data_IF_620537960739
#
_entry.id   IF_620537960739
#
_cell.length_a   1.000
_cell.length_b   1.000
_cell.length_c   1.000
_cell.angle_alpha   90.00
_cell.angle_beta   90.00
_cell.angle_gamma   90.00
#
_symmetry.space_group_name_H-M   'P 1'
#
loop_
_entity.id
_entity.type
_entity.pdbx_description
1 polymer ?
#
# COMPACT_ATOMS: atom_id res chain seq x y z
N UNK A 1 -8.88 36.48 10.42
CA UNK A 1 -10.39 36.00 9.28
C UNK A 1 -9.79 35.33 7.96
N UNK A 2 -10.16 34.19 7.83
CA UNK A 2 -9.97 33.36 6.64
C UNK A 2 -10.71 34.36 5.77
N UNK A 3 -10.11 34.40 4.67
CA UNK A 3 -10.84 35.15 3.13
C UNK A 3 -11.60 33.96 2.37
N UNK A 4 -12.55 34.24 1.57
CA UNK A 4 -12.93 33.32 0.54
C UNK A 4 -12.08 32.79 -0.78
N UNK A 5 -11.33 33.66 -0.69
CA UNK A 5 -9.81 33.20 -1.85
C UNK A 5 -9.56 31.59 -1.11
N UNK A 6 -8.73 32.08 0.13
CA UNK A 6 -8.66 30.73 1.27
C UNK A 6 -9.16 29.74 0.66
N UNK A 7 -10.20 30.02 1.52
CA UNK A 7 -11.71 28.84 1.17
C UNK A 7 -11.73 27.81 0.04
N UNK A 8 -11.40 29.03 -1.36
CA UNK A 8 -11.68 28.19 -2.24
C UNK A 8 -10.02 27.03 -2.26
N UNK A 9 -8.96 27.95 -2.40
CA UNK A 9 -7.50 27.26 -2.35
C UNK A 9 -7.80 26.10 -1.50
N UNK A 10 -8.37 26.06 -0.47
CA UNK A 10 -8.40 24.33 0.68
C UNK A 10 -9.27 23.37 -0.31
N UNK A 11 -10.03 24.12 -0.83
CA UNK A 11 -10.73 22.66 -1.89
C UNK A 11 -10.32 22.85 -3.15
N UNK A 12 -9.61 23.42 -3.61
CA UNK A 12 -8.83 23.51 -4.30
C UNK A 12 -7.78 22.38 -4.54
N UNK A 13 -7.04 22.46 -3.10
CA UNK A 13 -5.86 21.51 -2.65
C UNK A 13 -6.44 20.01 -2.48
N UNK A 14 -7.91 20.30 -1.52
CA UNK A 14 -8.46 18.98 -1.41
C UNK A 14 -8.60 18.36 -2.70
N UNK A 15 -8.66 18.61 -3.86
CA UNK A 15 -9.81 18.15 -5.13
C UNK A 15 -8.57 18.01 -5.41
N UNK A 16 -7.05 18.64 -5.96
CA UNK A 16 -5.61 17.86 -5.72
C UNK A 16 -5.57 16.72 -5.89
N UNK A 17 -5.40 16.63 -4.36
CA UNK A 17 -4.45 15.02 -3.62
C UNK A 17 -5.75 13.83 -4.17
N UNK A 18 -6.87 14.13 -4.16
CA UNK A 18 -8.07 13.06 -4.84
C UNK A 18 -7.57 13.00 -6.16
N UNK A 19 -7.69 14.18 -6.98
CA UNK A 19 -7.54 13.89 -8.49
C UNK A 19 -5.84 13.35 -8.68
N UNK A 20 -4.90 13.29 -8.47
CA UNK A 20 -3.84 12.81 -8.07
C UNK A 20 -3.95 11.39 -7.54
N UNK A 21 -4.75 10.98 -6.70
CA UNK A 21 -5.00 9.78 -6.37
C UNK A 21 -6.11 8.94 -7.67
N UNK A 22 -6.48 9.74 -7.84
CA UNK A 22 -7.46 8.84 -9.23
C UNK A 22 -7.00 8.75 -10.59
N UNK A 23 -6.32 10.26 -11.31
CA UNK A 23 -6.50 10.22 -12.54
C UNK A 23 -5.07 9.62 -13.00
N UNK A 24 -3.86 9.81 -12.03
CA UNK A 24 -2.94 9.42 -12.03
C UNK A 24 -2.67 7.59 -12.90
N UNK A 25 -3.23 6.79 -11.80
CA UNK A 25 -3.29 5.53 -11.93
C UNK A 25 -4.04 5.03 -13.11
N UNK A 26 -5.51 6.17 -13.16
CA UNK A 26 -6.08 5.72 -14.52
C UNK A 26 -5.83 6.12 -15.85
N UNK A 27 -4.88 6.78 -15.77
CA UNK A 27 -4.84 7.69 -17.02
C UNK A 27 -3.32 7.17 -17.91
N UNK A 28 -3.64 6.71 -19.29
CA UNK A 28 -2.60 6.43 -20.25
C UNK A 28 -3.15 6.68 -21.46
N UNK A 29 -2.46 6.96 -22.86
CA UNK A 29 -2.65 7.71 -23.50
C UNK A 29 -2.28 6.73 -24.91
N UNK A 30 -2.73 6.18 -26.04
CA UNK A 30 -2.35 4.86 -27.28
C UNK A 30 -2.07 5.76 -27.86
N UNK A 31 -2.00 7.29 -28.38
CA UNK A 31 -1.39 7.76 -29.35
C UNK A 31 0.12 8.62 -28.83
N UNK A 32 0.26 8.42 -27.40
CA UNK A 32 1.67 8.72 -27.21
C UNK A 32 2.65 7.66 -27.52
N UNK A 33 3.70 7.94 -28.31
CA UNK A 33 4.90 7.21 -27.95
C UNK A 33 5.62 6.50 -26.70
N UNK A 34 4.93 7.19 -25.61
CA UNK A 34 4.91 7.05 -24.50
C UNK A 34 3.56 6.72 -23.61
N UNK A 35 3.04 5.82 -23.92
CA UNK A 35 1.75 5.51 -23.49
C UNK A 35 1.77 5.35 -21.81
N UNK A 36 2.09 4.84 -21.44
CA UNK A 36 2.00 4.75 -19.73
C UNK A 36 2.42 5.79 -18.72
N UNK A 37 3.58 5.52 -18.36
CA UNK A 37 4.51 6.22 -17.27
C UNK A 37 4.91 7.40 -17.26
N UNK A 38 5.32 8.14 -18.70
CA UNK A 38 6.34 9.70 -18.82
C UNK A 38 4.55 10.29 -18.73
N UNK A 39 2.99 10.20 -19.39
CA UNK A 39 2.48 10.94 -19.38
C UNK A 39 1.75 10.79 -18.34
N UNK A 40 1.77 9.73 -17.28
CA UNK A 40 0.79 10.03 -16.14
C UNK A 40 2.14 10.68 -15.37
N UNK A 41 3.26 10.80 -15.27
CA UNK A 41 4.19 11.48 -14.40
C UNK A 41 3.66 12.69 -15.05
N UNK A 42 3.50 13.41 -15.94
CA UNK A 42 3.44 14.79 -16.58
C UNK A 42 2.15 14.89 -16.20
N UNK A 43 1.05 14.39 -16.39
CA UNK A 43 -0.23 14.63 -15.31
C UNK A 43 -0.29 15.11 -14.05
N UNK A 44 0.88 13.93 -13.03
CA UNK A 44 0.90 14.28 -11.48
C UNK A 44 2.08 15.68 -11.15
N UNK A 45 2.71 15.66 -12.34
CA UNK A 45 3.18 17.18 -12.70
C UNK A 45 2.61 18.28 -12.29
N UNK A 46 2.01 18.27 -13.81
CA UNK A 46 0.73 19.14 -13.40
C UNK A 46 -0.02 19.36 -12.50
N UNK A 47 -0.79 18.06 -11.97
CA UNK A 47 -1.37 18.26 -10.93
C UNK A 47 -0.44 18.85 -9.58
N UNK A 48 0.35 18.55 -9.42
CA UNK A 48 1.05 19.10 -8.13
C UNK A 48 1.52 20.61 -8.60
N UNK A 49 1.95 20.84 -9.74
CA UNK A 49 2.23 22.97 -9.91
C UNK A 49 0.90 23.04 -9.62
N UNK A 50 -0.53 22.88 -10.29
CA UNK A 50 -1.85 23.29 -9.82
C UNK A 50 -1.36 23.65 -8.00
N UNK A 51 -1.34 22.54 -7.58
CA UNK A 51 -1.53 22.85 -5.65
C UNK A 51 -0.49 23.50 -5.08
N UNK A 52 0.98 23.33 -5.64
CA UNK A 52 1.84 24.49 -5.28
C UNK A 52 1.13 25.88 -5.43
N UNK A 53 0.59 26.32 -6.53
CA UNK A 53 0.61 27.84 -6.79
C UNK A 53 -0.74 27.83 -6.08
N UNK A 54 -2.01 26.85 -5.79
CA UNK A 54 -3.18 27.08 -4.69
C UNK A 54 -2.55 27.45 -3.29
N UNK A 55 -1.60 26.58 -3.30
CA UNK A 55 -1.25 26.55 -1.61
C UNK A 55 -0.20 27.66 -1.74
N UNK A 56 0.73 28.49 -2.49
CA UNK A 56 1.21 29.71 -2.34
C UNK A 56 0.00 30.87 -1.81
N UNK A 57 -1.03 30.61 -2.80
CA UNK A 57 -2.38 32.11 -3.03
C UNK A 57 -2.76 31.41 -1.11
N UNK A 58 -2.67 30.36 -1.04
CA UNK A 58 -3.74 30.24 0.18
C UNK A 58 -2.55 30.48 1.19
N UNK A 59 -1.60 30.30 1.30
CA UNK A 59 -0.57 30.72 2.39
C UNK A 59 -0.55 32.58 2.42
N UNK A 60 -0.01 33.11 1.16
CA UNK A 60 -0.10 34.40 1.00
C UNK A 60 -1.61 35.02 1.62
N UNK A 61 -2.61 34.58 1.42
CA UNK A 61 -4.00 35.24 1.86
C UNK A 61 -4.28 35.10 3.55
N UNK A 62 -4.22 33.78 3.85
CA UNK A 62 -4.25 33.35 5.16
C UNK A 62 -3.54 33.47 6.10
N UNK A 63 -2.24 34.10 6.00
CA UNK A 63 -1.36 34.24 6.63
C UNK A 63 -0.31 33.01 7.69
N UNK A 64 -0.53 32.79 8.38
CA UNK A 64 0.19 31.79 9.19
C UNK A 64 0.05 30.37 8.57
N UNK A 65 0.82 29.68 8.11
CA UNK A 65 0.61 28.53 7.66
C UNK A 65 -0.09 27.50 8.73
N UNK A 66 -0.73 26.66 8.53
CA UNK A 66 -1.87 25.79 9.40
C UNK A 66 -0.62 24.81 10.49
N UNK A 67 0.55 24.75 10.03
CA UNK A 67 1.46 23.80 10.99
C UNK A 67 2.01 24.64 12.39
N UNK A 68 1.65 26.03 12.33
CA UNK A 68 2.61 26.98 13.39
C UNK A 68 1.34 27.38 14.38
N UNK A 69 -0.12 26.69 14.03
CA UNK A 69 -1.28 26.99 15.02
C UNK A 69 -1.62 28.01 15.39
N UNK A 70 -2.53 28.63 15.80
CA UNK A 70 -3.09 30.37 15.96
C UNK A 70 -2.41 31.01 16.62
N UNK A 71 -1.51 32.12 16.05
CA UNK A 71 -0.72 33.08 16.53
C UNK A 71 -0.57 34.90 16.04
N UNK A 72 -0.21 35.45 16.72
CA UNK A 72 -0.46 37.17 16.07
C UNK A 72 1.02 37.02 15.63
N UNK A 73 1.09 38.24 14.54
CA UNK A 73 2.35 38.63 13.93
C UNK A 73 3.40 37.62 12.53
N UNK A 74 4.08 38.13 11.87
CA UNK A 74 4.76 37.55 11.05
C UNK A 74 5.31 36.10 11.42
N UNK A 75 5.73 35.09 11.06
CA UNK A 75 6.14 34.06 11.19
C UNK A 75 7.57 33.95 11.34
N UNK A 76 8.21 33.70 12.59
CA UNK A 76 9.75 33.76 12.24
C UNK A 76 10.49 32.43 11.87
N UNK A 77 11.44 32.02 11.03
CA UNK A 77 12.22 31.13 10.75
C UNK A 77 12.59 30.27 12.24
N UNK A 78 12.88 30.55 12.87
CA UNK A 78 13.17 29.87 14.15
C UNK A 78 11.22 29.06 14.84
N UNK A 79 10.44 29.84 14.52
CA UNK A 79 9.24 29.35 14.82
C UNK A 79 8.96 27.85 13.74
N UNK A 80 8.74 28.44 12.48
CA UNK A 80 8.94 27.19 11.42
C UNK A 80 9.95 26.25 11.53
N UNK A 81 10.78 26.45 11.84
CA UNK A 81 11.89 24.92 11.90
C UNK A 81 11.19 24.36 13.49
N UNK A 82 11.59 24.91 14.40
CA UNK A 82 10.51 24.18 15.61
C UNK A 82 9.19 23.29 15.10
N UNK A 83 8.25 24.12 14.68
CA UNK A 83 7.10 23.42 13.78
C UNK A 83 7.31 21.85 12.59
N UNK A 84 8.67 21.96 12.29
CA UNK A 84 9.23 21.47 11.15
C UNK A 84 9.45 20.01 12.05
N UNK A 85 10.51 20.73 13.03
CA UNK A 85 10.99 19.68 14.09
C UNK A 85 10.43 18.48 14.87
N UNK A 86 9.37 19.53 14.89
CA UNK A 86 8.34 18.49 16.00
C UNK A 86 7.34 17.11 15.17
N UNK A 87 7.47 17.80 13.76
CA UNK A 87 6.92 16.82 13.09
C UNK A 87 7.57 15.58 13.10
N UNK A 88 7.31 14.14 13.23
CA UNK A 88 8.31 13.88 13.03
C UNK A 88 8.94 12.70 11.91
N UNK A 89 7.65 12.38 11.14
CA UNK A 89 8.07 12.46 9.48
C UNK A 89 8.93 13.35 8.72
N UNK A 90 9.14 14.79 8.90
CA UNK A 90 9.46 15.60 7.98
C UNK A 90 10.87 15.93 8.47
N UNK A 91 11.66 15.89 9.27
CA UNK A 91 12.71 15.61 9.28
C UNK A 91 13.60 14.34 8.24
N UNK A 92 13.20 13.80 8.39
CA UNK A 92 13.44 12.40 8.07
C UNK A 92 13.32 12.45 6.08
N UNK A 93 12.08 13.02 5.47
CA UNK A 93 11.85 13.43 4.58
C UNK A 93 12.97 14.66 3.89
N UNK A 94 13.23 15.28 4.91
CA UNK A 94 14.05 16.63 4.38
C UNK A 94 15.37 16.29 4.28
N UNK A 95 15.92 15.25 4.80
CA UNK A 95 17.09 14.35 4.27
C UNK A 95 17.00 14.06 3.56
N UNK A 96 16.38 12.74 3.54
CA UNK A 96 16.17 11.99 2.06
C UNK A 96 15.56 12.81 0.60
N UNK A 97 15.20 14.06 0.65
CA UNK A 97 15.14 15.33 -0.34
C UNK A 97 16.73 15.02 -0.29
N UNK A 98 17.23 16.14 0.41
CA UNK A 98 18.76 16.77 0.29
C UNK A 98 19.48 15.37 -0.17
N UNK A 99 19.37 14.52 0.34
CA UNK A 99 20.72 13.61 -0.36
C UNK A 99 20.15 13.10 -1.94
N UNK A 100 18.92 12.93 -2.01
CA UNK A 100 18.73 12.96 -3.69
C UNK A 100 19.13 13.91 -4.01
N UNK A 101 18.78 14.95 -4.02
CA UNK A 101 19.15 16.52 -4.71
C UNK A 101 20.94 16.05 -5.01
N UNK A 102 22.11 15.85 -3.57
CA UNK A 102 22.64 15.73 -3.29
C UNK A 102 23.71 14.58 -4.38
N UNK A 103 22.80 13.95 -4.54
CA UNK A 103 23.07 12.42 -5.84
C UNK A 103 22.49 13.10 -7.07
N UNK A 104 22.04 13.93 -7.16
CA UNK A 104 21.42 14.12 -8.34
C UNK A 104 22.49 15.13 -9.14
N UNK A 105 23.09 16.06 -8.21
CA UNK A 105 24.23 16.88 -8.57
C UNK A 105 25.85 16.63 -8.48
N UNK A 106 25.88 15.43 -8.05
CA UNK A 106 26.95 14.89 -8.19
C UNK A 106 27.29 13.81 -8.96
N UNK A 107 25.95 13.23 -10.16
CA UNK A 107 25.75 12.08 -10.11
C UNK A 107 26.55 12.42 -11.92
N UNK A 108 27.21 11.26 -12.07
CA UNK A 108 27.79 11.14 -14.19
C UNK A 108 26.64 11.71 -14.93
N UNK A 109 25.43 11.62 -14.66
CA UNK A 109 24.34 12.17 -15.65
C UNK A 109 23.68 13.22 -15.26
N UNK A 110 24.14 14.31 -14.75
CA UNK A 110 23.41 14.79 -13.96
C UNK A 110 21.96 15.21 -14.23
N UNK A 111 21.72 15.68 -15.81
CA UNK A 111 20.51 15.76 -16.81
C UNK A 111 19.57 14.68 -16.29
N UNK A 112 20.24 13.78 -16.49
CA UNK A 112 19.31 11.72 -16.72
C UNK A 112 18.55 12.21 -15.34
N UNK A 113 19.55 12.28 -14.43
CA UNK A 113 19.28 11.94 -12.27
C UNK A 113 18.20 13.59 -12.52
N UNK A 114 18.10 14.71 -13.17
CA UNK A 114 16.83 15.09 -12.89
C UNK A 114 15.65 14.82 -13.36
N UNK A 115 15.79 14.93 -14.77
CA UNK A 115 14.80 14.80 -15.60
C UNK A 115 13.92 13.49 -15.54
N UNK A 116 14.45 12.59 -15.26
CA UNK A 116 14.63 10.52 -15.84
C UNK A 116 14.98 10.47 -17.08
N UNK A 117 14.96 8.84 -17.39
CA UNK A 117 15.38 8.43 -18.47
C UNK A 117 14.20 8.64 -19.29
N UNK A 118 14.23 8.85 -20.67
CA UNK A 118 13.20 8.66 -21.86
C UNK A 118 11.78 7.79 -21.77
N UNK A 119 11.88 6.55 -21.17
CA UNK A 119 11.43 5.93 -20.96
C UNK A 119 10.41 6.08 -19.95
N UNK A 120 10.67 6.45 -18.46
CA UNK A 120 10.38 6.33 -17.13
C UNK A 120 9.98 7.34 -16.73
N UNK A 121 10.83 8.84 -17.46
CA UNK A 121 10.85 9.84 -16.81
C UNK A 121 10.49 10.32 -15.17
N UNK A 122 11.38 9.36 -14.20
CA UNK A 122 11.67 9.40 -13.19
C UNK A 122 12.64 9.65 -12.54
N UNK A 123 12.67 11.18 -12.36
CA UNK A 123 14.01 12.05 -11.89
C UNK A 123 13.54 12.82 -10.86
N UNK A 124 14.79 13.87 -9.91
CA UNK A 124 14.44 14.52 -9.50
C UNK A 124 13.11 15.15 -9.57
N UNK A 125 13.00 16.08 -10.44
CA UNK A 125 11.97 16.78 -10.53
C UNK A 125 10.38 15.99 -10.32
N UNK A 126 10.41 14.63 -10.54
CA UNK A 126 8.97 13.49 -10.39
C UNK A 126 9.28 13.68 -8.97
N UNK A 127 10.27 13.65 -8.62
CA UNK A 127 10.10 13.48 -6.73
C UNK A 127 9.84 14.18 -5.93
N UNK A 128 10.10 16.16 -6.36
CA UNK A 128 10.24 17.10 -5.98
C UNK A 128 8.30 16.95 -5.94
N UNK A 129 8.27 16.93 -7.36
CA UNK A 129 6.23 16.24 -7.28
C UNK A 129 5.76 15.71 -6.18
N UNK A 130 5.92 14.41 -6.10
CA UNK A 130 5.52 13.34 -5.16
C UNK A 130 5.65 14.54 -3.64
N UNK A 131 6.83 14.77 -3.40
CA UNK A 131 7.02 15.85 -2.11
C UNK A 131 6.26 17.16 -2.15
N UNK A 132 5.84 17.85 -2.91
CA UNK A 132 4.79 18.74 -3.32
C UNK A 132 3.31 18.13 -2.69
N UNK A 133 3.10 17.18 -3.23
CA UNK A 133 1.51 16.58 -3.01
C UNK A 133 1.50 15.55 -1.69
N UNK A 134 2.83 15.42 -1.01
CA UNK A 134 2.84 14.73 -0.12
C UNK A 134 2.78 16.05 1.13
N UNK A 135 3.47 17.00 1.14
CA UNK A 135 3.44 18.24 2.14
C UNK A 135 1.87 18.85 2.11
N UNK A 136 1.46 18.95 0.88
CA UNK A 136 0.38 19.63 0.85
C UNK A 136 -1.01 19.24 1.35
N UNK A 137 -0.92 17.21 1.44
CA UNK A 137 -1.71 16.08 1.64
C UNK A 137 -1.53 16.15 3.37
N UNK A 138 -0.56 16.13 3.93
CA UNK A 138 -0.22 16.14 4.88
C UNK A 138 -0.58 17.15 5.70
N UNK A 139 -0.36 18.76 5.01
CA UNK A 139 -0.98 20.01 5.75
C UNK A 139 -2.69 20.39 5.68
N UNK A 140 -3.05 19.57 4.84
CA UNK A 140 -4.45 19.59 4.42
C UNK A 140 -5.58 18.51 4.87
N UNK A 141 -5.15 17.32 4.95
CA UNK A 141 -5.46 15.89 5.46
C UNK A 141 -5.78 16.13 6.90
N UNK A 142 -6.95 16.84 7.34
CA UNK A 142 -7.00 17.19 8.77
C UNK A 142 -8.66 16.72 9.19
N UNK A 143 -9.53 16.28 8.73
CA UNK A 143 -10.69 16.13 9.12
C UNK A 143 -10.72 14.29 9.12
N UNK A 144 -11.68 13.64 9.61
CA UNK A 144 -12.12 12.23 9.14
C UNK A 144 -12.90 12.22 7.84
N UNK A 145 -13.55 12.98 7.65
CA UNK A 145 -14.03 13.18 6.39
C UNK A 145 -13.13 13.48 5.28
N UNK A 146 -12.46 13.89 5.03
CA UNK A 146 -11.20 13.84 3.96
C UNK A 146 -10.56 12.46 4.15
N UNK A 147 -10.35 12.02 5.05
CA UNK A 147 -9.32 10.70 4.92
C UNK A 147 -10.45 9.79 4.23
N UNK A 148 -11.52 9.54 4.62
CA UNK A 148 -12.41 9.20 4.30
C UNK A 148 -13.08 9.19 2.58
N UNK A 149 -12.83 10.26 2.08
CA UNK A 149 -12.82 10.20 0.77
C UNK A 149 -11.52 9.76 0.07
N UNK A 150 -11.03 10.23 0.85
CA UNK A 150 -9.03 9.48 -0.31
C UNK A 150 -9.54 8.01 0.11
N UNK A 151 -9.63 7.51 0.86
CA UNK A 151 -9.69 6.13 1.20
C UNK A 151 -10.61 5.36 -0.21
N UNK A 152 -11.97 6.17 0.00
CA UNK A 152 -13.02 6.06 -1.23
C UNK A 152 -12.39 6.41 -2.49
N UNK A 153 -11.51 7.22 -2.84
CA UNK A 153 -11.28 7.59 -4.08
C UNK A 153 -9.91 6.48 -4.30
N UNK A 154 -9.18 6.26 -3.69
CA UNK A 154 -8.84 4.75 -3.87
C UNK A 154 -9.13 3.85 -3.86
N UNK A 155 -9.91 3.08 -3.57
CA UNK A 155 -11.08 2.16 -3.73
C UNK A 155 -11.76 2.15 -4.71
N UNK A 156 -12.73 3.23 -5.64
CA UNK A 156 -13.16 3.19 -6.72
C UNK A 156 -12.25 3.11 -7.76
N UNK A 157 -10.85 4.00 -7.57
CA UNK A 157 -10.51 3.82 -8.92
C UNK A 157 -9.56 2.60 -9.17
N UNK A 158 -9.37 1.91 -8.00
CA UNK A 158 -8.74 0.03 -8.58
C UNK A 158 -9.85 -0.56 -8.79
N UNK A 159 -10.90 -0.22 -8.96
CA UNK A 159 -12.24 -0.90 -9.69
C UNK A 159 -12.06 -1.44 -10.92
N UNK A 160 -12.24 0.03 -11.62
CA UNK A 160 -11.76 0.03 -13.31
C UNK A 160 -10.53 -0.48 -13.85
N UNK A 161 -9.31 -0.33 -12.99
CA UNK A 161 -8.36 -0.81 -12.99
C UNK A 161 -8.11 -2.18 -12.85
N UNK A 162 -8.25 -2.67 -11.95
CA UNK A 162 -8.77 -4.09 -11.84
C UNK A 162 -9.76 -4.52 -13.08
N UNK A 163 -10.43 -4.04 -12.90
CA UNK A 163 -11.56 -4.68 -14.25
C UNK A 163 -10.94 -4.56 -15.44
N UNK A 164 -10.15 -3.62 -15.89
CA UNK A 164 -9.46 -3.65 -17.30
C UNK A 164 -8.25 -4.63 -17.34
N UNK A 165 -7.49 -5.39 -16.34
CA UNK A 165 -6.73 -6.24 -15.83
C UNK A 165 -7.78 -7.79 -16.31
N UNK A 166 -8.39 -7.78 -15.63
CA UNK A 166 -9.74 -9.04 -16.05
C UNK A 166 -9.58 -8.73 -17.65
N UNK A 167 -10.34 -7.89 -18.33
CA UNK A 167 -10.74 -8.06 -19.46
C UNK A 167 -9.65 -8.20 -20.36
N UNK A 168 -8.33 -7.58 -20.41
CA UNK A 168 -7.05 -8.08 -20.82
C UNK A 168 -6.72 -9.63 -20.71
N UNK A 169 -6.88 -10.45 -19.56
CA UNK A 169 -6.85 -11.77 -19.29
C UNK A 169 -7.95 -12.60 -20.41
N UNK A 170 -9.03 -12.06 -20.67
CA UNK A 170 -10.16 -12.78 -21.74
C UNK A 170 -9.81 -12.65 -22.96
N UNK A 171 -9.13 -11.61 -22.94
CA UNK A 171 -8.60 -11.21 -24.61
C UNK A 171 -9.76 -10.11 -25.06
N UNK A 172 -10.38 -9.66 -24.57
CA UNK A 172 -11.96 -8.63 -24.46
C UNK A 172 -11.15 -7.37 -24.73
N UNK A 173 -9.78 -7.13 -24.42
CA UNK A 173 -9.07 -5.75 -24.99
C UNK A 173 -8.44 -5.55 -26.48
N UNK A 174 -9.70 -4.64 -27.23
CA UNK A 174 -9.05 -4.51 -28.24
C UNK A 174 -7.83 -3.43 -28.87
N UNK A 175 -7.32 -3.30 -27.87
CA UNK A 175 -6.16 -2.44 -27.83
C UNK A 175 -4.56 -3.20 -28.29
N UNK A 176 -3.99 -2.78 -29.94
CA UNK A 176 -3.03 -3.15 -30.33
C UNK A 176 -1.65 -3.20 -29.58
N UNK A 177 -1.55 -3.97 -28.13
CA UNK A 177 -0.67 -3.84 -27.22
C UNK A 177 0.95 -4.43 -27.67
N UNK A 178 1.49 -4.74 -27.58
CA UNK A 178 3.13 -4.94 -28.14
C UNK A 178 3.92 -6.41 -27.41
N UNK A 179 3.07 -6.54 -26.19
CA UNK A 179 2.75 -7.81 -25.38
C UNK A 179 1.95 -8.10 -24.91
N UNK A 180 2.17 -9.30 -24.56
CA UNK A 180 1.35 -10.80 -24.90
C UNK A 180 0.14 -10.24 -22.95
N UNK A 181 -0.72 -9.56 -23.22
CA UNK A 181 -1.32 -8.99 -22.35
C UNK A 181 -2.33 -10.00 -21.40
N UNK A 182 -2.74 -11.02 -22.58
CA UNK A 182 -3.76 -12.13 -21.66
C UNK A 182 -3.13 -12.93 -20.99
N UNK A 183 -1.56 -14.02 -21.55
CA UNK A 183 -1.26 -14.18 -20.12
C UNK A 183 -0.47 -13.82 -18.97
N UNK A 184 -0.26 -12.27 -19.07
CA UNK A 184 0.54 -11.51 -18.10
C UNK A 184 -0.17 -10.32 -18.38
N UNK A 185 -1.19 -9.89 -17.34
CA UNK A 185 -2.12 -8.63 -17.29
C UNK A 185 -1.18 -7.40 -17.03
N UNK A 186 -1.36 -6.40 -17.62
CA UNK A 186 -0.81 -4.99 -17.80
C UNK A 186 -1.63 -3.95 -17.33
N UNK A 187 -2.67 -3.75 -17.78
CA UNK A 187 -3.52 -2.90 -17.03
C UNK A 187 -3.39 -1.46 -17.24
N UNK A 188 -3.59 -0.57 -17.00
CA UNK A 188 -3.59 0.85 -17.45
C UNK A 188 -2.35 1.38 -16.44
N UNK A 189 -1.62 0.39 -15.57
CA UNK A 189 -0.29 0.60 -15.69
C UNK A 189 0.87 0.23 -16.66
N UNK A 190 0.56 -0.24 -17.65
CA UNK A 190 1.56 -0.69 -18.65
C UNK A 190 2.68 -1.88 -18.09
N UNK A 191 2.72 -2.37 -16.72
CA UNK A 191 3.63 -3.09 -16.47
C UNK A 191 2.53 -4.12 -15.50
N UNK A 192 3.34 -5.40 -15.27
CA UNK A 192 2.38 -6.48 -14.84
C UNK A 192 2.71 -5.89 -13.13
N UNK A 193 3.92 -5.46 -12.64
CA UNK A 193 4.33 -5.72 -11.59
C UNK A 193 3.79 -4.24 -11.04
N UNK A 194 3.83 -3.10 -11.65
CA UNK A 194 2.98 -1.86 -10.43
C UNK A 194 1.57 -1.82 -11.00
N UNK A 195 1.08 -2.63 -11.69
CA UNK A 195 -0.58 -3.14 -11.76
C UNK A 195 -0.55 -3.80 -10.03
N UNK A 196 -0.42 -4.80 -10.31
CA UNK A 196 -0.19 -5.61 -9.02
C UNK A 196 0.42 -4.94 -7.52
N UNK A 197 1.36 -4.21 -7.35
CA UNK A 197 1.84 -3.36 -6.59
C UNK A 197 0.80 -2.17 -6.07
N UNK A 198 0.38 -1.44 -7.13
CA UNK A 198 -0.77 -0.71 -6.90
C UNK A 198 -2.48 -1.73 -6.59
N UNK A 199 -2.67 -2.69 -6.84
CA UNK A 199 -3.91 -3.52 -6.37
C UNK A 199 -4.24 -3.93 -4.79
N UNK A 200 -2.57 -4.44 -5.05
CA UNK A 200 -2.24 -4.94 -3.72
C UNK A 200 -2.06 -3.86 -2.42
N UNK A 201 -1.85 -2.35 -2.74
CA UNK A 201 -2.21 -1.29 -1.76
C UNK A 201 -3.77 -1.00 -1.49
N UNK A 202 -4.44 -0.94 -2.84
CA UNK A 202 -6.08 -0.60 -2.38
C UNK A 202 -6.62 -1.86 -2.23
N UNK A 203 -5.84 -3.35 -2.11
CA UNK A 203 -6.50 -4.46 -1.87
C UNK A 203 -6.50 -4.31 0.07
N UNK A 204 -5.69 -3.67 0.73
CA UNK A 204 -6.21 -3.95 2.15
C UNK A 204 -6.97 -2.68 2.78
N UNK A 205 -7.46 -1.67 2.07
CA UNK A 205 -8.21 -0.86 2.26
C UNK A 205 -9.22 -1.26 2.10
N UNK A 206 -9.75 -2.11 0.64
CA UNK A 206 -11.07 -2.59 0.47
C UNK A 206 -11.08 -3.49 1.35
N UNK A 207 -10.32 -4.13 1.84
CA UNK A 207 -10.11 -5.19 2.85
C UNK A 207 -11.36 -4.57 4.15
N UNK A 208 -10.16 -3.60 4.91
CA UNK A 208 -10.65 -2.90 6.20
C UNK A 208 -12.40 -2.39 5.74
N UNK A 209 -12.17 -2.28 4.48
CA UNK A 209 -13.80 -1.64 4.19
C UNK A 209 -14.88 -2.84 4.46
N UNK A 210 -14.35 -3.93 3.89
CA UNK A 210 -15.08 -4.99 3.98
C UNK A 210 -15.74 -5.46 5.17
N UNK A 211 -14.66 -5.96 5.72
CA UNK A 211 -14.51 -5.98 7.47
C UNK A 211 -15.08 -5.49 8.08
N UNK A 212 -15.55 -4.07 7.89
CA UNK A 212 -16.12 -3.08 8.81
C UNK A 212 -17.50 -3.20 8.56
N UNK A 213 -18.20 -3.48 7.64
CA UNK A 213 -19.32 -3.32 6.99
C UNK A 213 -20.18 -4.51 7.63
N UNK A 214 -19.37 -6.07 7.04
CA UNK A 214 -20.17 -7.08 7.55
C UNK A 214 -19.34 -7.13 9.59
N UNK A 215 -18.87 -6.69 9.81
CA UNK A 215 -18.79 -6.67 10.95
C UNK A 215 -20.21 -5.80 11.83
N UNK A 216 -20.51 -4.95 11.03
CA UNK A 216 -22.02 -4.37 11.77
C UNK A 216 -23.62 -5.30 11.44
N UNK A 217 -23.03 -6.08 10.25
CA UNK A 217 -24.22 -6.47 9.42
C UNK A 217 -24.24 -7.72 10.86
N UNK A 218 -23.02 -8.67 11.51
CA UNK A 218 -23.08 -9.39 12.12
C UNK A 218 -23.10 -8.96 13.84
N UNK A 219 -22.73 -7.46 13.88
CA UNK A 219 -23.36 -7.12 15.62
C UNK A 219 -24.90 -6.95 15.34
N UNK A 220 -25.89 -7.32 14.81
CA UNK A 220 -27.53 -7.40 14.87
C UNK A 220 -28.54 -6.04 15.49
N UNK A 221 -27.23 -5.17 14.82
CA UNK A 221 -28.00 -3.81 14.64
C UNK A 221 -28.94 -3.69 13.91
N UNK A 222 -29.55 -2.54 13.30
CA UNK A 222 -30.53 -1.90 12.33
C UNK A 222 -29.82 -2.14 10.68
N UNK A 223 -29.21 -3.41 10.43
CA UNK A 223 -28.57 -3.45 9.56
C UNK A 223 -29.26 -3.01 8.29
N UNK A 224 -29.07 -1.92 7.45
CA UNK A 224 -29.79 -1.51 6.14
C UNK A 224 -29.67 -2.36 4.90
N UNK A 225 -30.46 -2.37 4.18
CA UNK A 225 -30.11 -2.94 2.43
C UNK A 225 -29.09 -2.48 2.23
N UNK A 226 -28.97 -0.69 2.22
CA UNK A 226 -27.24 0.05 2.07
C UNK A 226 -26.13 -1.10 2.33
N UNK A 227 -25.92 -1.39 3.54
CA UNK A 227 -24.93 -2.09 4.48
C UNK A 227 -24.51 -3.32 4.00
N UNK A 228 -25.94 -3.96 3.76
CA UNK A 228 -25.66 -5.02 2.79
C UNK A 228 -25.00 -5.29 1.43
N UNK A 229 -25.68 -4.29 0.35
CA UNK A 229 -25.16 -3.90 -0.70
C UNK A 229 -23.71 -3.07 -1.15
N UNK A 230 -23.11 -2.59 -0.04
CA UNK A 230 -22.31 -1.68 0.28
C UNK A 230 -21.36 -2.82 0.01
N UNK A 231 -21.32 -3.47 1.56
CA UNK A 231 -20.51 -5.02 2.04
C UNK A 231 -20.30 -5.54 0.58
N UNK A 232 -21.28 -6.27 0.01
CA UNK A 232 -21.05 -7.05 -1.33
C UNK A 232 -20.18 -6.52 -2.25
N UNK A 233 -20.69 -5.19 -2.77
CA UNK A 233 -19.83 -4.13 -3.54
C UNK A 233 -18.41 -4.25 -3.04
N UNK A 234 -17.93 -4.31 -1.67
CA UNK A 234 -16.56 -4.04 -1.68
C UNK A 234 -15.86 -5.31 -1.86
N UNK A 235 -17.11 -6.66 -1.56
CA UNK A 235 -16.58 -8.26 -1.96
C UNK A 235 -16.11 -8.18 -3.42
N UNK A 236 -17.12 -7.75 -4.18
CA UNK A 236 -17.10 -7.59 -5.45
C UNK A 236 -15.36 -7.37 -6.14
N UNK A 237 -15.00 -5.90 -5.79
CA UNK A 237 -14.31 -5.01 -5.33
C UNK A 237 -12.89 -5.74 -5.32
N UNK A 238 -13.02 -6.64 -4.33
CA UNK A 238 -11.72 -7.53 -3.48
C UNK A 238 -11.50 -8.48 -4.50
N UNK A 239 -12.65 -9.44 -5.27
CA UNK A 239 -12.59 -10.11 -5.90
C UNK A 239 -12.10 -9.93 -7.28
N UNK A 240 -12.40 -8.67 -8.32
CA UNK A 240 -11.82 -8.20 -9.19
C UNK A 240 -10.06 -7.68 -8.66
N UNK A 241 -9.68 -7.18 -7.88
CA UNK A 241 -8.29 -6.94 -7.63
C UNK A 241 -7.62 -8.33 -7.33
N UNK A 242 -7.99 -9.30 -6.55
CA UNK A 242 -7.48 -10.20 -6.34
C UNK A 242 -7.11 -11.11 -7.52
N UNK A 243 -8.19 -11.01 -8.89
CA UNK A 243 -8.25 -12.08 -10.10
C UNK A 243 -7.53 -11.55 -10.63
N UNK A 244 -7.24 -9.50 -10.55
CA UNK A 244 -6.10 -9.07 -11.88
C UNK A 244 -4.80 -9.38 -11.34
N UNK A 245 -4.76 -9.23 -9.71
CA UNK A 245 -3.34 -9.79 -9.39
C UNK A 245 -2.44 -10.93 -9.43
N UNK A 246 -3.23 -12.05 -9.66
CA UNK A 246 -2.80 -13.38 -9.83
C UNK A 246 -2.66 -13.17 -11.52
N UNK A 247 -3.77 -12.53 -12.43
CA UNK A 247 -3.65 -12.52 -13.72
C UNK A 247 -2.24 -11.90 -13.96
N UNK A 248 -1.25 -11.14 -13.16
CA UNK A 248 0.11 -10.49 -13.35
C UNK A 248 0.82 -11.14 -13.42
N UNK A 249 0.35 -12.37 -12.98
CA UNK A 249 1.84 -13.73 -12.46
C UNK A 249 2.88 -13.24 -11.85
N UNK A 250 3.04 -12.05 -10.66
CA UNK A 250 4.19 -11.27 -10.15
C UNK A 250 4.20 -11.75 -8.98
N UNK A 251 5.21 -12.28 -8.60
CA UNK A 251 6.18 -12.96 -7.29
C UNK A 251 5.82 -12.15 -6.19
N UNK A 252 6.61 -11.23 -6.53
CA UNK A 252 6.10 -9.54 -5.30
C UNK A 252 5.33 -9.18 -5.09
N UNK A 253 3.88 -9.14 -5.28
CA UNK A 253 3.07 -8.89 -4.66
C UNK A 253 2.47 -10.05 -4.27
N UNK A 254 2.73 -11.10 -4.65
CA UNK A 254 1.87 -12.20 -3.59
C UNK A 254 2.35 -12.31 -2.77
N UNK A 255 3.68 -11.99 -2.47
CA UNK A 255 4.71 -12.23 -0.86
C UNK A 255 4.01 -10.67 0.14
N UNK A 256 4.14 -9.98 -0.84
CA UNK A 256 3.26 -8.36 -0.18
C UNK A 256 1.90 -8.35 0.26
N UNK A 257 0.79 -9.48 -0.09
CA UNK A 257 -0.23 -9.92 0.00
C UNK A 257 -0.25 -10.52 1.02
N UNK A 258 0.58 -11.34 1.21
CA UNK A 258 1.14 -12.54 2.16
C UNK A 258 1.11 -11.98 3.57
N UNK A 259 2.49 -11.24 3.68
CA UNK A 259 3.15 -10.32 4.27
C UNK A 259 1.96 -9.34 4.84
N UNK A 260 0.91 -8.44 4.47
CA UNK A 260 0.49 -7.17 4.46
C UNK A 260 -1.01 -7.88 5.08
N UNK A 261 -1.43 -9.19 4.64
CA UNK A 261 -2.14 -9.89 5.43
C UNK A 261 -1.95 -10.79 6.72
N UNK A 262 -0.74 -11.14 7.44
CA UNK A 262 -0.04 -11.27 8.33
C UNK A 262 -0.52 -10.24 8.94
N UNK A 263 0.32 -9.07 8.96
CA UNK A 263 -0.01 -8.13 9.62
C UNK A 263 -1.01 -7.24 9.71
N UNK A 264 -2.20 -7.29 8.89
CA UNK A 264 -3.54 -6.88 9.04
C UNK A 264 -4.25 -7.99 10.46
N UNK A 265 -3.89 -9.61 9.99
CA UNK A 265 -4.58 -10.06 11.20
C UNK A 265 -4.20 -10.01 12.30
N UNK A 266 -2.54 -9.65 12.43
CA UNK A 266 -1.89 -9.02 13.88
C UNK A 266 -2.85 -7.54 14.80
N UNK A 267 -2.40 -7.07 13.55
CA UNK A 267 -3.47 -5.32 14.31
C UNK A 267 -4.80 -5.76 14.93
N UNK A 268 -5.51 -6.56 13.46
CA UNK A 268 -6.86 -6.97 14.02
C UNK A 268 -7.19 -7.61 15.27
N UNK A 269 -6.58 -8.66 15.44
CA UNK A 269 -5.90 -9.39 16.89
C UNK A 269 -5.71 -8.95 18.07
N UNK A 270 -4.54 -7.30 17.96
CA UNK A 270 -4.48 -6.42 18.74
C UNK A 270 -5.92 -5.68 19.21
N UNK A 271 -6.03 -5.46 18.53
CA UNK A 271 -7.21 -4.37 18.10
C UNK A 271 -8.65 -5.46 19.03
N UNK A 272 -8.86 -6.42 18.61
CA UNK A 272 -10.01 -6.60 19.80
C UNK A 272 -9.10 -7.84 21.34
N UNK A 273 -7.90 -7.41 21.36
CA UNK A 273 -7.66 -7.49 22.50
C UNK A 273 -7.95 -6.29 23.33
N UNK A 274 -7.05 -5.24 22.71
CA UNK A 274 -7.64 -3.65 23.41
C UNK A 274 -9.36 -3.38 23.88
N UNK A 275 -10.40 -3.99 23.29
CA UNK A 275 -11.66 -4.04 23.13
C UNK A 275 -12.10 -4.57 24.57
N UNK A 276 -11.06 -5.36 25.16
CA UNK A 276 -11.65 -6.35 25.97
C UNK A 276 -11.42 -5.23 27.63
N UNK A 277 -12.25 -5.62 28.63
CA UNK A 277 -11.88 -4.92 29.91
C UNK A 277 -11.08 -5.54 31.06
N UNK A 278 -10.82 -6.26 30.71
CA UNK A 278 -9.13 -7.62 31.50
C UNK A 278 -8.01 -6.81 30.62
N UNK A 279 -7.79 -5.61 31.05
CA UNK A 279 -6.38 -5.25 30.32
C UNK A 279 -4.98 -6.05 30.96
N UNK A 280 -5.14 -6.62 32.17
CA UNK A 280 -3.96 -7.42 33.13
C UNK A 280 -2.86 -8.32 32.19
N UNK A 281 -1.99 -8.73 32.55
CA UNK A 281 -0.85 -9.38 31.93
C UNK A 281 -1.60 -10.86 31.78
N UNK A 282 -1.19 -11.29 30.47
CA UNK A 282 -1.71 -12.96 30.00
C UNK A 282 -1.03 -14.05 31.25
N UNK A 283 -2.29 -14.55 31.83
CA UNK A 283 -2.30 -16.08 32.59
C UNK A 283 -1.46 -17.04 32.14
N UNK A 284 -0.75 -17.79 32.78
CA UNK A 284 0.24 -18.67 31.86
C UNK A 284 -1.07 -19.85 30.89
N UNK A 285 -2.34 -19.87 32.00
CA UNK A 285 -3.41 -20.72 31.07
C UNK A 285 -3.81 -20.31 29.53
N UNK A 286 -3.28 -18.85 29.55
CA UNK A 286 -3.79 -18.30 28.15
C UNK A 286 -3.00 -18.28 27.54
N UNK A 287 -1.27 -17.96 27.96
CA UNK A 287 -0.02 -18.75 27.38
C UNK A 287 0.02 -20.19 26.58
N UNK A 288 -0.38 -20.80 27.13
CA UNK A 288 -0.69 -22.55 27.02
C UNK A 288 -1.53 -22.89 25.76
N UNK A 289 -3.17 -22.15 25.97
CA UNK A 289 -3.89 -21.97 25.29
C UNK A 289 -3.74 -21.47 23.87
N UNK A 290 -2.47 -20.55 23.73
CA UNK A 290 -2.16 -19.59 22.49
C UNK A 290 -0.84 -21.00 21.84
N UNK A 291 -0.45 -21.55 22.95
CA UNK A 291 0.99 -22.07 21.75
C UNK A 291 0.39 -23.18 21.78
N UNK A 292 -0.93 -24.00 22.34
CA UNK A 292 -1.77 -25.27 21.95
C UNK A 292 -2.51 -25.01 20.38
N UNK A 293 -3.12 -23.60 20.37
CA UNK A 293 -4.07 -23.32 18.96
C UNK A 293 -3.04 -23.02 18.06
N UNK A 294 -1.82 -22.57 18.41
CA UNK A 294 -0.61 -22.20 17.37
C UNK A 294 -0.29 -23.28 16.44
N UNK A 295 -0.12 -24.24 17.08
CA UNK A 295 0.46 -25.76 17.06
C UNK A 295 -1.09 -26.74 16.39
N UNK A 296 -2.12 -26.56 16.52
CA UNK A 296 -3.25 -27.43 16.29
C UNK A 296 -3.86 -26.36 15.21
N UNK A 297 -4.55 -24.99 15.38
CA UNK A 297 -5.06 -24.95 14.28
C UNK A 297 -4.61 -25.01 12.67
N UNK A 298 -3.33 -25.34 12.33
CA UNK A 298 -2.93 -25.40 10.79
C UNK A 298 -3.28 -27.06 10.91
N UNK A 299 -4.10 -28.08 11.58
CA UNK A 299 -4.73 -29.43 10.95
C UNK A 299 -5.99 -29.11 10.53
N UNK A 300 -6.85 -27.97 11.34
CA UNK A 300 -8.23 -28.00 10.93
C UNK A 300 -8.09 -26.97 9.92
N UNK A 301 -6.99 -26.37 9.25
CA UNK A 301 -7.09 -24.77 8.71
C UNK A 301 -6.96 -23.80 9.17
N UNK A 302 -5.76 -23.12 9.90
CA UNK A 302 -4.83 -21.80 10.40
C UNK A 302 -6.51 -20.73 10.48
N UNK A 303 -6.49 -20.16 9.04
CA UNK A 303 -7.49 -19.12 9.11
C UNK A 303 -9.00 -19.90 9.50
N UNK A 304 -9.90 -20.46 8.83
CA UNK A 304 -11.25 -20.82 9.52
C UNK A 304 -10.85 -20.97 11.17
N UNK A 305 -10.15 -21.19 11.58
CA UNK A 305 -9.92 -22.11 13.28
C UNK A 305 -10.08 -19.95 13.67
N UNK A 306 -9.21 -19.48 13.08
CA UNK A 306 -9.22 -17.64 13.69
C UNK A 306 -10.08 -17.45 13.45
N UNK A 307 -10.93 -17.36 12.43
CA UNK A 307 -12.31 -16.59 12.05
C UNK A 307 -13.44 -17.32 12.91
N UNK A 308 -13.70 -18.32 13.16
CA UNK A 308 -14.43 -19.40 14.12
C UNK A 308 -14.52 -19.04 15.48
N UNK A 309 -13.23 -18.79 16.43
CA UNK A 309 -12.95 -17.77 17.90
C UNK A 309 -12.43 -16.29 17.79
N UNK A 310 -12.71 -15.74 16.89
CA UNK A 310 -13.35 -14.36 16.71
C UNK A 310 -14.99 -14.63 16.51
N UNK A 311 -15.46 -14.98 15.80
CA UNK A 311 -17.19 -15.22 15.59
C UNK A 311 -17.52 -15.43 16.88
N UNK A 312 -16.89 -16.32 17.13
CA UNK A 312 -17.28 -16.98 18.70
C UNK A 312 -16.80 -15.62 20.18
N UNK A 313 -16.66 -14.70 19.57
CA UNK A 313 -15.74 -14.09 20.59
C UNK A 313 -14.82 -14.43 21.59
N UNK A 314 -14.60 -15.19 21.57
CA UNK A 314 -13.79 -16.38 22.33
C UNK A 314 -12.00 -16.01 22.26
N UNK A 315 -11.07 -16.13 22.96
CA UNK A 315 -9.61 -15.82 23.08
C UNK A 315 -8.88 -14.61 22.51
N UNK A 316 -10.13 -13.47 22.73
CA UNK A 316 -9.72 -12.31 22.45
C UNK A 316 -8.15 -11.55 22.86
N UNK A 317 -8.09 -12.26 24.04
CA UNK A 317 -6.99 -12.12 24.83
C UNK A 317 -5.64 -12.38 24.36
N UNK A 318 -5.35 -13.40 23.89
CA UNK A 318 -4.59 -14.51 23.55
C UNK A 318 -4.34 -15.40 22.46
N UNK A 319 -5.02 -14.36 21.17
CA UNK A 319 -4.86 -14.92 19.92
C UNK A 319 -3.98 -14.33 19.27
N UNK A 320 -4.15 -12.88 19.25
CA UNK A 320 -2.54 -12.21 18.88
C UNK A 320 -1.08 -13.36 19.14
N UNK A 321 -0.95 -13.92 20.47
CA UNK A 321 0.21 -14.77 20.56
C UNK A 321 0.33 -15.56 20.06
N UNK A 322 -0.94 -16.28 19.88
CA UNK A 322 -0.84 -17.87 18.48
C UNK A 322 -0.71 -17.47 17.48
N UNK A 323 -1.00 -16.51 16.96
CA UNK A 323 -0.59 -15.96 15.53
C UNK A 323 0.47 -15.47 15.50
N UNK A 324 1.65 -14.70 17.08
CA UNK A 324 3.22 -14.62 16.83
C UNK A 324 3.78 -15.64 17.22
N UNK A 325 3.65 -16.83 17.34
CA UNK A 325 3.75 -18.13 17.66
C UNK A 325 4.15 -18.90 16.49
N UNK A 326 2.63 -18.86 15.98
CA UNK A 326 2.34 -19.80 14.75
C UNK A 326 3.48 -19.09 13.30
N UNK A 327 3.90 -17.49 13.04
CA UNK A 327 4.70 -17.33 12.67
C UNK A 327 5.99 -17.42 12.90
N UNK A 328 6.37 -17.65 13.74
CA UNK A 328 8.29 -18.26 14.62
C UNK A 328 7.41 -19.66 14.11
N UNK A 329 6.49 -20.81 14.56
CA UNK A 329 6.81 -22.01 13.80
C UNK A 329 6.99 -22.02 12.10
N UNK A 330 6.51 -21.12 11.53
CA UNK A 330 6.46 -21.08 10.03
C UNK A 330 7.48 -20.71 9.64
N UNK A 331 8.25 -19.77 10.68
CA UNK A 331 9.92 -19.29 9.82
C UNK A 331 10.62 -20.60 10.17
N UNK A 332 10.55 -21.43 11.51
CA UNK A 332 11.44 -22.66 11.96
C UNK A 332 11.39 -23.61 10.93
N UNK A 333 9.88 -23.80 10.76
CA UNK A 333 9.91 -24.97 9.75
C UNK A 333 10.43 -24.43 8.59
N UNK A 334 10.36 -23.61 7.94
CA UNK A 334 11.05 -22.81 6.45
C UNK A 334 12.79 -23.08 6.76
N UNK A 335 13.27 -22.74 7.83
CA UNK A 335 14.57 -22.56 8.16
C UNK A 335 15.04 -24.37 8.10
N UNK A 336 14.72 -25.17 8.91
CA UNK A 336 14.74 -26.71 9.17
C UNK A 336 14.32 -27.05 7.46
N UNK A 337 13.62 -27.05 6.87
CA UNK A 337 12.92 -27.27 5.41
C UNK A 337 14.27 -27.10 4.58
N UNK A 338 14.99 -25.75 4.68
CA UNK A 338 15.77 -25.33 4.09
C UNK A 338 17.26 -26.02 3.86
N UNK A 339 17.90 -26.05 5.35
CA UNK A 339 18.97 -27.05 6.24
C UNK A 339 19.33 -28.05 5.40
N UNK A 340 20.67 -28.17 4.49
CA UNK A 340 21.75 -29.29 3.72
C UNK A 340 21.10 -30.51 4.24
N UNK A 341 20.96 -31.22 5.35
CA UNK A 341 20.69 -32.37 5.69
C UNK A 341 19.31 -32.66 6.66
N UNK A 342 18.22 -31.45 6.41
CA UNK A 342 16.94 -31.22 6.90
C UNK A 342 16.45 -33.07 7.12
N UNK A 343 15.64 -33.69 8.29
CA UNK A 343 14.95 -34.92 8.18
C UNK A 343 13.56 -34.40 6.97
N UNK A 344 13.05 -33.28 6.56
CA UNK A 344 11.84 -32.67 5.81
C UNK A 344 12.66 -33.00 4.15
N UNK A 345 14.33 -33.12 3.99
CA UNK A 345 14.34 -33.24 2.70
C UNK A 345 13.80 -34.02 2.03
N UNK A 346 12.92 -34.96 2.12
CA UNK A 346 12.27 -35.93 1.51
C UNK A 346 10.67 -34.80 0.61
N UNK A 347 10.49 -33.96 1.47
CA UNK A 347 9.59 -33.08 1.31
C UNK A 347 9.79 -32.00 -0.30
N UNK A 348 11.16 -31.72 -0.24
CA UNK A 348 11.37 -31.01 -1.42
C UNK A 348 11.25 -31.81 -2.76
N UNK A 349 11.69 -32.77 -2.97
CA UNK A 349 10.64 -33.65 -4.14
C UNK A 349 9.05 -33.52 -4.62
N UNK A 350 8.43 -33.13 -3.91
CA UNK A 350 7.15 -32.99 -3.81
C UNK A 350 6.52 -31.35 -4.64
N UNK A 351 5.92 -31.80 -5.88
CA UNK A 351 6.06 -31.14 -7.16
C UNK A 351 5.20 -29.68 -6.22
N UNK A 352 5.90 -28.44 -6.31
CA UNK A 352 5.29 -27.17 -5.54
C UNK A 352 6.03 -26.71 -4.05
N UNK A 353 5.87 -27.64 -3.32
CA UNK A 353 6.63 -27.77 -1.95
C UNK A 353 8.15 -27.47 -2.34
N UNK A 354 8.69 -28.21 -3.44
CA UNK A 354 10.22 -28.42 -2.96
C UNK A 354 10.79 -26.74 -3.61
N UNK A 355 9.59 -25.75 -4.09
CA UNK A 355 10.12 -24.63 -4.89
C UNK A 355 10.71 -23.77 -3.28
N UNK A 356 10.01 -23.89 -2.32
CA UNK A 356 10.23 -23.32 -0.78
C UNK A 356 11.45 -23.79 -0.10
N UNK A 357 12.08 -25.06 -0.80
CA UNK A 357 13.39 -25.28 -0.53
C UNK A 357 14.87 -24.80 -0.58
N UNK A 358 13.98 -24.10 -2.16
CA UNK A 358 15.02 -23.56 -2.77
C UNK A 358 15.44 -21.79 -2.71
N UNK A 359 14.91 -21.67 -1.82
CA UNK A 359 15.02 -19.67 -1.23
C UNK A 359 16.55 -19.58 -1.13
N UNK A 360 16.86 -19.98 -0.97
CA UNK A 360 18.47 -20.07 -0.76
C UNK A 360 19.28 -20.48 -1.48
N UNK A 361 19.20 -20.84 -2.21
CA UNK A 361 19.70 -21.35 -4.04
C UNK A 361 19.88 -20.02 -4.81
N UNK A 362 21.60 -19.66 -4.52
CA UNK A 362 22.44 -18.65 -4.94
C UNK A 362 22.61 -19.00 -6.78
N UNK A 363 22.86 -20.46 -6.65
CA UNK A 363 23.68 -21.21 -8.07
C UNK A 363 23.13 -21.35 -9.09
N UNK A 364 21.29 -20.99 -9.37
CA UNK A 364 20.99 -21.21 -10.10
C UNK A 364 19.59 -20.09 -10.44
N UNK A 365 18.80 -20.15 -11.78
CA UNK A 365 17.68 -19.51 -12.19
C UNK A 365 17.76 -18.21 -11.94
N UNK A 366 16.96 -17.32 -11.34
CA UNK A 366 16.75 -15.51 -10.81
C UNK A 366 17.81 -15.69 -9.69
N UNK A 367 18.24 -16.62 -8.53
CA UNK A 367 19.14 -16.07 -7.42
C UNK A 367 20.63 -15.74 -8.25
N UNK A 368 20.83 -16.92 -9.08
CA UNK A 368 21.87 -16.65 -9.72
C UNK A 368 22.19 -15.35 -10.86
N UNK A 369 21.31 -14.77 -11.30
CA UNK A 369 20.76 -13.23 -12.16
C UNK A 369 21.42 -12.50 -11.14
N UNK A 370 20.83 -12.39 -9.60
CA UNK A 370 20.81 -11.29 -8.69
C UNK A 370 22.46 -11.30 -7.99
N UNK A 371 22.71 -12.60 -8.25
CA UNK A 371 24.00 -12.32 -7.58
C UNK A 371 25.09 -12.06 -8.66
N UNK A 372 25.02 -12.49 -9.92
CA UNK A 372 25.99 -11.53 -11.28
C UNK A 372 25.78 -10.06 -11.12
N UNK A 373 24.32 -9.40 -10.41
CA UNK A 373 24.33 -8.64 -10.90
C UNK A 373 25.08 -7.74 -9.62
N UNK A 374 24.77 -8.52 -8.32
CA UNK A 374 25.87 -7.55 -7.55
C UNK A 374 26.99 -7.98 -7.63
N UNK A 375 27.78 -8.71 -8.24
CA UNK A 375 29.42 -9.04 -8.57
C UNK A 375 29.01 -7.78 -9.65
N UNK A 376 28.74 -7.27 -10.52
CA UNK A 376 28.92 -6.26 -11.72
C UNK A 376 29.34 -5.14 -11.38
N UNK A 377 28.33 -4.98 -10.17
CA UNK A 377 28.27 -3.40 -9.32
C UNK A 377 29.94 -3.01 -8.30
N UNK A 378 30.03 -4.58 -8.26
CA UNK A 378 31.50 -3.71 -7.55
C UNK A 378 32.19 -4.20 -8.10
#
# INVERSE_FOLDING_TARGET
MTTRLARYCDRVLEAGWLAAAMLTPLFFNVYSSRVFEPDKLTLLRSIALLMAVAWLIRTLEGGRPALLGPGQGPVSPAELWAALKAAPLVPHILFFVLTYLLATLLSVAPRTSFWGSYQRLQGAYTLMAYIVVFFITWQGLRTRAQLERLLNAIVLTSLPIAFYGVLQHYGMDPLPWAGDVRDRVTGNLGNAIFLAAYLMMAFFITLERAVARFGRLLAGGASTLSDAALGAGYLFILGLQVAAIYFTKSRGPWLGLLAGSYFFMLVALVALRRAEAERGPLRPAEVAKAAAFAVLSPLVGAIPAYLGLILARRGRRWLWLSWCMQAMLAVAFLVVFNLPQSPLSALRQVPGVGRLGQVFETEGGTGRVRVLIWQGAV
#
